data_IF_932982123023
#
_entry.id   IF_932982123023
#
_cell.length_a   1.000
_cell.length_b   1.000
_cell.length_c   1.000
_cell.angle_alpha   90.00
_cell.angle_beta   90.00
_cell.angle_gamma   90.00
#
_symmetry.space_group_name_H-M   'P 1'
#
loop_
_entity.id
_entity.type
_entity.pdbx_description
1 polymer ?
#
# COMPACT_ATOMS: atom_id res chain seq x y z
N UNK A 1 33.58 49.40 -3.65
CA UNK A 1 32.17 49.11 -4.43
C UNK A 1 31.54 47.92 -3.91
N UNK A 2 30.44 48.18 -3.70
CA UNK A 2 29.04 47.14 -3.32
C UNK A 2 28.37 47.84 -4.47
N UNK A 3 27.86 46.66 -4.95
CA UNK A 3 26.37 46.84 -5.52
C UNK A 3 25.13 46.04 -4.57
N UNK A 4 24.67 46.34 -3.88
CA UNK A 4 23.43 45.96 -3.60
C UNK A 4 22.31 45.98 -4.50
N UNK A 5 21.74 45.20 -4.95
CA UNK A 5 20.08 44.75 -5.46
C UNK A 5 19.10 44.52 -4.44
N UNK A 6 17.97 45.65 -4.41
CA UNK A 6 16.85 44.73 -3.45
C UNK A 6 16.23 44.40 -4.37
N UNK A 7 16.17 42.86 -4.25
CA UNK A 7 14.60 42.03 -4.68
C UNK A 7 13.44 42.13 -3.49
N UNK A 8 12.45 42.99 -3.84
CA UNK A 8 11.00 43.04 -3.38
C UNK A 8 10.63 42.37 -2.74
N UNK A 9 10.47 41.96 -1.45
CA UNK A 9 8.95 42.02 -0.95
C UNK A 9 7.94 41.98 -1.59
N UNK A 10 6.93 40.24 -1.65
CA UNK A 10 6.24 40.18 -1.97
C UNK A 10 5.91 38.22 -2.25
N UNK A 11 5.16 37.89 -0.79
CA UNK A 11 4.46 36.72 -1.09
C UNK A 11 4.15 36.58 0.63
N UNK A 12 2.43 36.83 0.68
CA UNK A 12 1.71 36.27 1.54
C UNK A 12 1.73 34.98 2.15
N UNK A 13 1.90 34.90 3.58
CA UNK A 13 1.58 33.56 4.06
C UNK A 13 0.29 32.80 3.56
N UNK A 14 -0.13 31.90 2.96
CA UNK A 14 -1.07 31.27 2.93
C UNK A 14 -1.49 30.42 4.27
N UNK A 15 -2.74 31.04 4.76
CA UNK A 15 -3.25 30.41 6.48
C UNK A 15 -3.92 29.57 5.56
N UNK A 16 -4.03 28.64 6.30
CA UNK A 16 -4.84 26.95 5.98
C UNK A 16 -6.15 26.78 7.12
N UNK A 17 -6.31 27.91 7.97
CA UNK A 17 -7.31 27.90 9.20
C UNK A 17 -8.36 28.48 8.20
N UNK A 18 -9.41 27.97 8.60
CA UNK A 18 -10.88 28.01 7.93
C UNK A 18 -11.05 27.92 6.69
N UNK A 19 -11.60 26.75 6.66
CA UNK A 19 -12.87 25.80 5.37
C UNK A 19 -14.02 25.96 5.93
N UNK A 20 -14.59 27.08 7.00
CA UNK A 20 -16.08 27.15 7.28
C UNK A 20 -16.66 27.97 5.77
N UNK A 21 -18.00 27.39 5.97
CA UNK A 21 -19.17 27.50 4.96
C UNK A 21 -19.33 28.84 4.59
N UNK A 22 -18.80 29.46 3.25
CA UNK A 22 -20.31 30.25 2.71
C UNK A 22 -19.85 30.33 1.31
N UNK A 23 -20.61 29.69 0.39
CA UNK A 23 -20.82 30.39 -1.33
C UNK A 23 -22.28 30.38 -1.28
N UNK A 24 -23.01 31.62 -1.55
CA UNK A 24 -23.69 32.00 -2.48
C UNK A 24 -24.01 31.15 -3.90
N UNK A 25 -24.75 30.09 -3.69
CA UNK A 25 -25.19 29.25 -5.44
C UNK A 25 -26.46 30.49 -5.56
N UNK A 26 -25.65 31.09 -6.91
CA UNK A 26 -26.58 31.28 -8.16
C UNK A 26 -27.66 30.45 -8.77
N UNK A 27 -28.80 31.08 -8.43
CA UNK A 27 -29.90 30.31 -9.14
C UNK A 27 -29.57 30.25 -10.38
N UNK A 28 -28.89 29.05 -11.20
CA UNK A 28 -29.39 28.70 -12.50
C UNK A 28 -30.08 27.34 -12.16
N UNK A 29 -31.71 27.47 -12.77
CA UNK A 29 -32.05 26.55 -12.83
C UNK A 29 -31.80 25.11 -14.02
N UNK A 30 -30.41 24.77 -14.13
CA UNK A 30 -30.36 23.62 -14.50
C UNK A 30 -31.39 22.49 -13.59
N UNK A 31 -32.12 22.00 -14.85
CA UNK A 31 -32.96 20.79 -14.34
C UNK A 31 -32.11 19.28 -14.61
N UNK A 32 -31.44 18.83 -13.18
CA UNK A 32 -30.96 18.06 -13.05
C UNK A 32 -31.93 16.92 -13.27
N UNK A 33 -31.67 16.11 -14.63
CA UNK A 33 -32.05 14.66 -14.74
C UNK A 33 -31.41 13.89 -13.45
N UNK A 34 -32.34 12.83 -12.45
CA UNK A 34 -31.36 12.67 -11.13
C UNK A 34 -32.30 11.59 -11.74
N UNK A 35 -30.84 10.75 -12.44
CA UNK A 35 -31.36 9.02 -12.68
C UNK A 35 -31.85 8.37 -11.51
N UNK A 36 -32.95 7.63 -11.13
CA UNK A 36 -32.91 6.62 -9.76
C UNK A 36 -31.65 5.57 -9.79
N UNK A 37 -31.63 5.34 -8.63
CA UNK A 37 -30.55 4.40 -8.35
C UNK A 37 -30.71 3.64 -8.78
N UNK A 38 -31.35 3.13 -8.64
CA UNK A 38 -31.83 1.54 -10.38
C UNK A 38 -31.60 1.74 -11.58
N UNK A 39 -31.90 2.88 -11.98
CA UNK A 39 -31.43 2.71 -13.18
C UNK A 39 -29.70 3.19 -13.75
N UNK A 40 -29.11 3.99 -12.64
CA UNK A 40 -27.99 3.96 -12.34
C UNK A 40 -27.05 2.64 -12.03
N UNK A 41 -27.77 1.62 -11.75
CA UNK A 41 -27.13 0.11 -11.34
C UNK A 41 -27.33 -0.55 -12.92
N UNK A 42 -28.39 -0.27 -13.02
CA UNK A 42 -28.80 -1.30 -14.76
C UNK A 42 -28.04 -0.31 -15.66
N UNK A 43 -27.60 0.73 -16.22
CA UNK A 43 -26.69 1.40 -16.77
C UNK A 43 -25.18 0.88 -16.55
N UNK A 44 -24.90 1.10 -15.50
CA UNK A 44 -23.52 0.35 -15.15
C UNK A 44 -23.32 -0.65 -15.54
N UNK A 45 -24.11 -1.75 -15.05
CA UNK A 45 -24.22 -3.04 -15.55
C UNK A 45 -23.88 -3.34 -16.76
N UNK A 46 -25.23 -2.33 -17.54
CA UNK A 46 -24.65 -2.52 -19.12
C UNK A 46 -23.77 -2.36 -19.96
N UNK A 47 -23.13 -0.78 -19.66
CA UNK A 47 -21.74 -0.56 -19.77
C UNK A 47 -20.61 -1.66 -19.17
N UNK A 48 -20.86 -2.38 -18.15
CA UNK A 48 -19.87 -3.53 -17.83
C UNK A 48 -20.05 -5.02 -18.74
N UNK A 49 -21.09 -4.77 -19.17
CA UNK A 49 -21.47 -5.93 -20.13
C UNK A 49 -21.13 -5.88 -21.63
N UNK A 50 -21.81 -4.75 -22.14
CA UNK A 50 -20.68 -4.36 -23.22
C UNK A 50 -19.25 -4.17 -23.57
N UNK A 51 -18.61 -4.31 -22.19
CA UNK A 51 -17.40 -3.43 -22.20
C UNK A 51 -16.45 -5.09 -22.06
N UNK A 52 -17.54 -5.86 -21.51
CA UNK A 52 -17.26 -7.51 -21.76
C UNK A 52 -16.62 -7.92 -23.07
N UNK A 53 -17.84 -7.89 -24.32
CA UNK A 53 -18.07 -8.07 -25.65
C UNK A 53 -17.05 -7.70 -26.18
N UNK A 54 -15.90 -6.71 -26.03
CA UNK A 54 -14.91 -6.19 -26.87
C UNK A 54 -13.21 -6.73 -26.12
N UNK A 55 -13.90 -6.92 -25.07
CA UNK A 55 -12.18 -6.99 -24.35
C UNK A 55 -11.71 -7.95 -25.19
N UNK A 56 -10.31 -7.87 -25.43
CA UNK A 56 -9.30 -9.67 -25.80
C UNK A 56 -9.23 -10.48 -25.72
N UNK A 57 -8.79 -10.53 -24.36
CA UNK A 57 -8.95 -11.49 -23.09
C UNK A 57 -9.51 -11.21 -21.59
N UNK A 58 -9.68 -12.04 -21.19
CA UNK A 58 -10.07 -11.71 -19.81
C UNK A 58 -10.09 -12.78 -19.01
N UNK A 59 -10.37 -13.15 -17.65
CA UNK A 59 -10.19 -14.55 -16.82
C UNK A 59 -10.60 -14.08 -14.94
N UNK A 60 -10.68 -15.28 -14.92
CA UNK A 60 -11.54 -14.96 -13.48
C UNK A 60 -10.67 -16.25 -13.07
N UNK A 61 -10.18 -15.65 -11.38
CA UNK A 61 -9.35 -17.28 -10.67
C UNK A 61 -10.07 -17.06 -9.00
N UNK A 62 -10.22 -18.23 -8.98
CA UNK A 62 -10.98 -18.54 -7.44
C UNK A 62 -9.42 -18.81 -6.62
N UNK A 63 -9.25 -18.00 -5.56
CA UNK A 63 -7.84 -18.26 -4.61
C UNK A 63 -8.71 -18.97 -3.44
N UNK A 64 -7.39 -19.89 -2.86
CA UNK A 64 -7.41 -20.76 -1.44
C UNK A 64 -6.28 -20.19 -0.96
N UNK A 65 -6.04 -20.15 -0.08
CA UNK A 65 -4.35 -19.69 0.83
C UNK A 65 -4.36 -20.10 2.00
N UNK A 66 -3.08 -21.01 2.69
CA UNK A 66 -2.93 -20.68 3.60
C UNK A 66 -1.53 -20.06 3.84
N UNK A 67 -1.32 -19.80 5.05
CA UNK A 67 -0.14 -18.95 5.44
C UNK A 67 0.28 -19.26 6.89
N UNK A 68 1.51 -19.71 6.94
CA UNK A 68 2.39 -20.34 8.23
C UNK A 68 3.16 -19.54 8.78
N UNK A 69 3.63 -18.45 9.36
CA UNK A 69 5.46 -17.97 9.78
C UNK A 69 4.70 -17.40 11.22
N UNK A 70 6.12 -16.66 11.43
CA UNK A 70 6.47 -16.43 12.16
C UNK A 70 5.54 -15.13 12.69
N UNK A 71 5.13 -14.65 12.12
CA UNK A 71 3.93 -13.05 12.43
C UNK A 71 2.95 -13.32 11.08
N UNK A 72 2.65 -14.17 10.50
CA UNK A 72 1.49 -14.00 9.59
C UNK A 72 1.26 -15.60 9.77
N UNK A 73 -0.12 -15.99 10.58
CA UNK A 73 -0.78 -16.87 10.41
C UNK A 73 -2.45 -16.96 10.26
N UNK A 74 -2.69 -17.88 9.35
CA UNK A 74 -4.33 -17.04 8.54
C UNK A 74 -4.29 -18.34 7.40
N UNK A 75 -5.85 -18.49 7.31
CA UNK A 75 -6.31 -18.81 5.70
C UNK A 75 -6.96 -17.84 5.49
N UNK A 76 -7.33 -18.10 3.79
CA UNK A 76 -8.38 -17.15 2.75
C UNK A 76 -8.87 -17.55 2.03
N UNK A 77 -9.60 -16.84 1.16
CA UNK A 77 -10.38 -17.45 0.15
C UNK A 77 -10.15 -16.56 -0.67
N UNK A 78 -10.19 -15.94 -1.90
CA UNK A 78 -10.26 -14.76 -3.00
C UNK A 78 -10.93 -14.99 -3.95
N UNK A 79 -11.42 -13.89 -5.05
CA UNK A 79 -11.66 -14.23 -6.35
C UNK A 79 -11.25 -12.90 -6.90
N UNK A 80 -10.83 -13.50 -8.41
CA UNK A 80 -9.43 -12.11 -9.18
C UNK A 80 -10.09 -12.97 -10.21
N UNK A 81 -10.12 -11.18 -11.13
CA UNK A 81 -10.15 -11.15 -12.10
C UNK A 81 -9.74 -9.82 -12.92
N UNK A 82 -9.30 -10.27 -14.48
CA UNK A 82 -9.15 -9.35 -15.02
C UNK A 82 -9.89 -8.76 -16.77
N UNK A 83 -9.54 -8.22 -17.11
CA UNK A 83 -10.07 -7.56 -18.27
C UNK A 83 -8.98 -6.83 -19.40
N UNK A 84 -8.37 -7.41 -20.13
CA UNK A 84 -7.29 -6.71 -21.15
C UNK A 84 -8.15 -6.31 -22.31
N UNK A 85 -8.03 -5.14 -23.32
CA UNK A 85 -8.05 -4.56 -24.39
C UNK A 85 -7.18 -3.65 -24.77
N UNK A 86 -6.39 -4.02 -25.96
CA UNK A 86 -5.40 -3.41 -26.46
C UNK A 86 -4.59 -3.28 -25.41
N UNK A 87 -4.05 -1.90 -25.07
CA UNK A 87 -2.93 -1.80 -24.75
C UNK A 87 -3.38 -1.51 -23.06
N UNK A 88 -4.92 -1.29 -22.56
CA UNK A 88 -5.33 -0.62 -21.51
C UNK A 88 -5.85 -3.01 -20.65
N UNK A 89 -5.09 -2.64 -19.06
CA UNK A 89 -5.64 -3.94 -18.49
C UNK A 89 -6.65 -3.43 -17.35
N UNK A 90 -7.21 -3.63 -16.72
CA UNK A 90 -8.50 -3.44 -16.09
C UNK A 90 -8.36 -4.92 -15.12
N UNK A 91 -7.90 -5.10 -13.95
CA UNK A 91 -7.97 -6.08 -12.72
C UNK A 91 -8.95 -5.67 -11.79
N UNK A 92 -9.80 -6.61 -10.57
CA UNK A 92 -10.24 -6.16 -9.71
C UNK A 92 -9.96 -7.76 -8.93
N UNK A 93 -10.56 -7.67 -7.77
CA UNK A 93 -10.19 -8.39 -6.97
C UNK A 93 -11.29 -8.45 -5.50
N UNK A 94 -11.56 -9.36 -4.57
CA UNK A 94 -11.32 -9.67 -3.36
C UNK A 94 -11.05 -10.76 -2.25
N UNK A 95 -9.80 -10.47 -1.42
CA UNK A 95 -9.56 -11.72 -0.56
C UNK A 95 -10.14 -11.59 0.49
N UNK A 96 -10.76 -12.67 1.69
CA UNK A 96 -11.33 -12.97 2.62
C UNK A 96 -10.20 -13.55 3.63
N UNK A 97 -9.63 -13.48 4.50
CA UNK A 97 -8.70 -14.28 5.11
C UNK A 97 -9.19 -14.16 6.99
N UNK A 98 -9.05 -15.27 7.44
CA UNK A 98 -9.04 -15.14 8.50
C UNK A 98 -7.38 -15.23 9.58
N UNK A 99 -7.10 -14.24 10.50
CA UNK A 99 -5.59 -14.41 11.04
C UNK A 99 -5.68 -15.00 12.22
N UNK A 100 -5.40 -15.85 12.95
CA UNK A 100 -4.78 -16.47 13.76
C UNK A 100 -4.04 -15.40 14.24
N UNK A 101 -2.73 -14.62 13.66
CA UNK A 101 -2.01 -13.98 14.29
C UNK A 101 -1.74 -13.54 13.20
N UNK A 102 -1.46 -12.08 12.98
CA UNK A 102 -0.59 -10.92 11.92
C UNK A 102 -0.17 -9.94 12.57
N UNK A 103 0.94 -8.81 12.16
CA UNK A 103 0.88 -7.45 12.53
C UNK A 103 0.55 -6.80 13.33
N UNK A 104 0.71 -6.55 14.49
CA UNK A 104 0.50 -5.45 14.87
C UNK A 104 0.02 -6.28 16.42
N UNK A 105 0.21 -7.15 16.29
CA UNK A 105 -0.07 -8.60 17.81
C UNK A 105 -1.15 -8.91 17.85
N UNK A 106 -1.57 -8.18 16.31
CA UNK A 106 -3.62 -8.73 15.77
C UNK A 106 -3.70 -10.30 16.24
N UNK A 107 -4.92 -10.64 16.64
CA UNK A 107 -5.33 -11.84 16.75
C UNK A 107 -6.52 -12.29 16.32
N UNK A 108 -6.96 -13.27 16.17
CA UNK A 108 -8.12 -13.72 16.01
C UNK A 108 -9.01 -12.78 15.10
N UNK A 109 -8.86 -12.56 13.91
CA UNK A 109 -9.39 -11.49 13.05
C UNK A 109 -9.87 -12.01 11.83
N UNK A 110 -10.56 -11.04 11.32
CA UNK A 110 -10.81 -11.60 9.81
C UNK A 110 -10.53 -9.91 9.26
N UNK A 111 -9.88 -10.20 7.30
CA UNK A 111 -9.75 -9.11 7.24
C UNK A 111 -10.17 -9.16 5.51
N UNK A 112 -11.06 -8.31 5.06
CA UNK A 112 -11.50 -8.30 3.72
C UNK A 112 -10.09 -7.32 3.07
N UNK A 113 -9.77 -7.43 1.88
CA UNK A 113 -9.63 -6.97 1.05
C UNK A 113 -9.46 -6.94 -0.40
N UNK A 114 -9.85 -5.78 -0.82
CA UNK A 114 -10.22 -5.85 -2.29
C UNK A 114 -9.63 -4.67 -3.00
N UNK A 115 -9.57 -4.84 -4.35
CA UNK A 115 -8.87 -4.10 -5.56
C UNK A 115 -9.56 -3.75 -6.43
N UNK A 116 -8.92 -2.69 -6.95
CA UNK A 116 -9.15 -2.35 -8.60
C UNK A 116 -8.00 -1.06 -9.04
N UNK A 117 -7.62 -1.99 -10.44
CA UNK A 117 -6.82 -1.30 -11.15
C UNK A 117 -6.53 -1.51 -12.51
N UNK A 118 -5.74 -0.55 -12.94
CA UNK A 118 -6.00 0.23 -14.51
C UNK A 118 -4.22 0.08 -14.39
N UNK A 119 -4.13 -0.44 -15.80
CA UNK A 119 -2.80 -0.56 -16.06
C UNK A 119 -2.64 -0.51 -17.19
N UNK A 120 -1.62 0.12 -18.04
CA UNK A 120 -1.24 0.49 -19.18
C UNK A 120 -0.35 -1.21 -19.67
N UNK A 121 -0.03 -1.70 -21.08
CA UNK A 121 0.97 -2.21 -21.41
C UNK A 121 1.26 -1.94 -22.77
N UNK A 122 2.72 -2.17 -23.00
CA UNK A 122 3.58 -1.64 -23.95
C UNK A 122 4.89 -2.19 -24.16
N UNK A 123 5.97 -2.43 -25.27
CA UNK A 123 6.44 -3.37 -25.81
C UNK A 123 6.05 -4.98 -27.01
N UNK A 124 6.58 -5.76 -26.96
CA UNK A 124 6.70 -6.92 -27.77
C UNK A 124 5.65 -7.17 -26.82
N UNK A 125 4.69 -8.11 -27.84
CA UNK A 125 3.86 -9.07 -27.80
C UNK A 125 4.18 -10.27 -27.63
N UNK A 126 5.33 -10.68 -26.46
CA UNK A 126 5.71 -11.62 -26.23
C UNK A 126 5.69 -11.76 -24.56
N UNK A 127 4.95 -11.38 -23.80
CA UNK A 127 4.93 -12.24 -22.65
C UNK A 127 4.64 -13.02 -22.16
N UNK A 128 4.74 -13.76 -21.41
CA UNK A 128 4.50 -14.65 -20.63
C UNK A 128 3.46 -14.29 -19.69
N UNK A 129 2.49 -14.97 -19.26
CA UNK A 129 1.40 -15.16 -18.44
C UNK A 129 1.84 -14.94 -16.49
N UNK A 130 1.87 -14.36 -15.97
CA UNK A 130 2.33 -14.59 -14.43
C UNK A 130 1.36 -15.56 -13.99
N UNK A 131 1.84 -16.79 -13.28
CA UNK A 131 1.11 -17.53 -12.61
C UNK A 131 0.43 -17.12 -11.26
N UNK A 132 1.18 -16.37 -10.69
CA UNK A 132 0.49 -15.44 -9.88
C UNK A 132 -0.67 -15.42 -10.21
N UNK A 133 -2.30 -15.35 -9.30
CA UNK A 133 -3.18 -14.21 -9.53
C UNK A 133 -3.00 -13.28 -7.86
N UNK A 134 -3.72 -11.70 -8.71
CA UNK A 134 -4.04 -10.94 -7.97
C UNK A 134 -3.64 -9.38 -8.14
N UNK A 135 -3.34 -8.60 -7.36
CA UNK A 135 -3.26 -7.37 -7.36
C UNK A 135 -1.89 -7.04 -8.48
N UNK A 136 -2.12 -6.09 -9.28
CA UNK A 136 -1.12 -5.49 -9.89
C UNK A 136 -0.37 -6.59 -10.96
N UNK A 137 -0.77 -7.76 -11.25
CA UNK A 137 -0.47 -8.78 -12.05
C UNK A 137 -0.53 -8.37 -13.33
N UNK A 138 0.59 -8.44 -14.69
CA UNK A 138 0.82 -8.43 -15.70
C UNK A 138 0.10 -9.35 -16.60
N UNK A 139 -1.37 -10.02 -16.87
CA UNK A 139 -1.91 -10.65 -17.51
C UNK A 139 -2.14 -10.33 -19.29
N UNK A 140 -1.11 -9.03 -19.91
CA UNK A 140 -1.49 -8.70 -20.67
C UNK A 140 -0.44 -9.48 -21.47
N UNK A 141 -0.41 -9.45 -23.00
CA UNK A 141 0.66 -9.90 -24.13
C UNK A 141 1.74 -8.95 -23.67
N UNK A 142 1.94 -8.28 -23.62
CA UNK A 142 3.23 -6.69 -23.52
C UNK A 142 4.33 -6.79 -22.57
N UNK A 143 5.65 -7.01 -22.59
CA UNK A 143 6.55 -7.27 -22.16
C UNK A 143 6.77 -6.12 -20.59
N UNK A 144 6.18 -4.87 -21.06
CA UNK A 144 6.21 -3.64 -20.29
C UNK A 144 4.80 -3.27 -19.27
N UNK A 145 4.43 -2.95 -18.25
CA UNK A 145 3.05 -2.29 -17.81
C UNK A 145 3.74 -1.59 -16.47
N UNK A 146 2.74 -0.39 -16.86
CA UNK A 146 2.67 0.08 -15.50
C UNK A 146 1.41 0.70 -14.99
N UNK A 147 0.97 1.06 -13.88
CA UNK A 147 -0.47 1.41 -13.40
C UNK A 147 -0.59 1.52 -11.87
N UNK A 148 -1.72 1.82 -11.64
CA UNK A 148 -2.23 2.17 -10.52
C UNK A 148 -3.43 1.11 -10.36
N UNK A 149 -3.46 0.88 -9.13
CA UNK A 149 -4.12 0.21 -7.89
C UNK A 149 -4.69 0.78 -6.68
N UNK A 150 -6.28 0.82 -6.76
CA UNK A 150 -6.83 1.63 -5.52
C UNK A 150 -6.90 0.62 -4.38
N UNK A 151 -6.87 -0.04 -3.16
CA UNK A 151 -7.11 -1.18 -2.14
C UNK A 151 -7.64 -0.82 -1.18
N UNK A 152 -8.53 -1.32 -0.69
CA UNK A 152 -9.25 -1.08 0.50
C UNK A 152 -9.30 -2.75 1.07
N UNK A 153 -9.05 -2.08 2.77
CA UNK A 153 -8.67 -3.02 3.74
C UNK A 153 -9.96 -3.02 4.89
N UNK A 154 -10.68 -3.86 4.97
CA UNK A 154 -11.99 -4.04 6.42
C UNK A 154 -11.53 -5.05 6.91
N UNK A 155 -11.58 -4.57 8.41
CA UNK A 155 -11.26 -5.54 9.24
C UNK A 155 -12.20 -5.64 10.60
N UNK A 156 -12.50 -6.68 11.09
CA UNK A 156 -12.69 -6.14 12.71
C UNK A 156 -11.76 -6.09 13.69
N UNK A 157 -10.83 -6.17 13.55
CA UNK A 157 -9.51 -5.45 14.65
C UNK A 157 -9.30 -4.13 14.23
N UNK A 158 -10.01 -3.04 14.07
CA UNK A 158 -9.92 -1.65 13.95
C UNK A 158 -8.99 -1.23 13.12
N UNK A 159 -8.14 -1.86 12.08
CA UNK A 159 -7.60 -1.61 10.94
C UNK A 159 -7.60 -1.15 9.80
N UNK A 160 -8.84 -1.03 9.60
CA UNK A 160 -9.08 -0.77 8.17
C UNK A 160 -8.89 0.52 8.03
N UNK A 161 -8.63 0.55 5.76
CA UNK A 161 -7.66 1.79 5.61
C UNK A 161 -8.03 1.65 4.38
N UNK A 162 -7.74 2.48 3.37
CA UNK A 162 -7.49 2.47 1.98
C UNK A 162 -6.01 3.05 2.06
N UNK A 163 -5.85 2.05 0.57
CA UNK A 163 -4.34 2.17 0.53
C UNK A 163 -4.14 2.54 -1.83
N UNK A 164 -3.25 3.02 -1.82
CA UNK A 164 -3.19 3.20 -3.48
C UNK A 164 -2.02 2.48 -3.27
N UNK A 165 -1.79 1.56 -4.40
CA UNK A 165 0.11 1.03 -5.48
C UNK A 165 0.05 1.64 -6.57
N UNK A 166 1.01 1.82 -6.84
CA UNK A 166 2.27 1.50 -8.27
C UNK A 166 2.86 0.32 -8.79
N UNK A 167 2.59 -0.08 -9.60
CA UNK A 167 3.49 -0.96 -10.58
C UNK A 167 3.95 -0.67 -11.33
N UNK A 168 5.15 -1.21 -11.77
CA UNK A 168 5.93 -1.31 -13.15
C UNK A 168 6.25 -2.61 -13.26
N UNK A 169 6.12 -3.15 -14.57
CA UNK A 169 6.81 -4.37 -14.92
C UNK A 169 7.66 -3.92 -16.05
N UNK A 170 8.86 -4.67 -16.40
CA UNK A 170 9.43 -4.33 -17.39
C UNK A 170 10.40 -5.83 -17.21
N UNK A 171 9.78 -6.46 -18.88
CA UNK A 171 10.03 -7.92 -19.02
C UNK A 171 9.14 -8.93 -17.96
N UNK A 172 9.93 -9.41 -17.09
CA UNK A 172 9.88 -10.24 -16.03
C UNK A 172 10.28 -9.48 -14.52
N UNK A 173 10.87 -8.49 -14.47
CA UNK A 173 11.04 -7.37 -13.42
C UNK A 173 9.99 -6.66 -12.83
N UNK A 174 9.27 -6.62 -11.82
CA UNK A 174 8.29 -6.13 -11.31
C UNK A 174 8.78 -5.53 -9.74
N UNK A 175 8.63 -4.13 -10.03
CA UNK A 175 8.32 -3.13 -9.13
C UNK A 175 7.13 -2.63 -8.43
N UNK A 176 6.83 -3.10 -7.75
CA UNK A 176 5.45 -2.88 -6.65
C UNK A 176 5.65 -2.29 -5.38
N UNK A 177 4.85 -0.75 -4.99
CA UNK A 177 5.25 -0.20 -4.24
C UNK A 177 3.54 0.40 -4.16
N UNK A 178 2.88 -0.28 -2.77
CA UNK A 178 1.77 0.32 -2.08
C UNK A 178 2.00 1.34 -1.03
N UNK A 179 1.37 2.43 -0.64
CA UNK A 179 1.47 2.91 0.70
C UNK A 179 -0.11 4.21 0.92
N UNK A 180 -0.32 4.00 1.78
CA UNK A 180 -1.65 4.65 2.20
C UNK A 180 -1.60 6.03 1.65
N UNK A 181 -0.79 7.08 1.41
CA UNK A 181 -0.62 8.29 0.68
C UNK A 181 -1.53 8.07 -0.65
N UNK A 182 -0.87 6.96 -1.32
CA UNK A 182 -1.65 6.79 -2.86
C UNK A 182 -3.22 6.77 -2.78
N UNK A 183 -3.63 6.57 -1.76
CA UNK A 183 -5.12 6.77 -1.93
C UNK A 183 -5.42 7.91 -1.27
N UNK A 184 -4.68 8.95 -0.95
CA UNK A 184 -5.42 10.63 0.03
C UNK A 184 -5.25 10.48 1.30
N UNK A 185 -4.88 9.21 1.86
CA UNK A 185 -5.01 9.50 3.20
C UNK A 185 -3.40 9.67 4.04
N UNK A 186 -1.98 9.39 3.75
CA UNK A 186 -1.42 9.77 3.95
C UNK A 186 -1.23 10.28 5.75
N UNK A 187 -1.54 8.89 6.32
CA UNK A 187 -1.87 8.82 7.45
C UNK A 187 -0.50 7.90 8.16
N UNK A 188 0.12 7.29 7.16
CA UNK A 188 1.31 6.34 7.98
C UNK A 188 1.01 5.08 8.63
N UNK A 189 -0.41 4.85 8.51
CA UNK A 189 -1.22 3.96 9.72
C UNK A 189 -1.05 2.58 9.13
N UNK A 190 -1.08 1.41 10.12
CA UNK A 190 -0.91 0.35 9.71
C UNK A 190 -0.32 -0.61 8.81
N UNK A 191 -0.74 -0.67 7.62
CA UNK A 191 0.31 -0.90 6.36
C UNK A 191 0.78 0.18 6.08
N UNK A 192 1.74 0.73 6.52
CA UNK A 192 2.46 1.96 6.13
C UNK A 192 3.22 1.70 4.83
N UNK A 193 3.67 0.78 4.53
CA UNK A 193 4.37 1.27 3.19
C UNK A 193 4.62 -0.50 2.92
N UNK A 194 4.50 -1.12 1.48
CA UNK A 194 5.08 -2.55 0.68
C UNK A 194 5.75 -1.97 -0.67
N UNK A 195 7.04 -2.46 -0.04
CA UNK A 195 7.84 -2.09 -1.43
C UNK A 195 8.62 -3.70 -2.08
N UNK A 196 8.20 -3.91 -3.10
CA UNK A 196 8.00 -5.73 -3.59
C UNK A 196 8.67 -5.23 -4.79
N UNK A 197 10.34 -5.95 -5.12
CA UNK A 197 11.02 -6.05 -6.40
C UNK A 197 10.56 -7.52 -6.54
N UNK A 198 10.13 -7.60 -7.89
CA UNK A 198 9.73 -9.64 -8.57
C UNK A 198 10.55 -9.59 -9.69
N UNK A 199 11.47 -11.24 -9.45
CA UNK A 199 12.09 -11.18 -10.85
C UNK A 199 11.22 -12.34 -10.66
N UNK A 200 10.37 -12.93 -12.20
CA UNK A 200 9.67 -14.01 -12.33
C UNK A 200 10.54 -15.32 -13.63
N UNK A 201 10.41 -16.25 -13.58
CA UNK A 201 10.53 -17.34 -14.58
C UNK A 201 9.17 -17.80 -15.04
N UNK A 202 8.98 -18.74 -15.55
CA UNK A 202 8.13 -19.46 -16.23
C UNK A 202 7.62 -20.96 -14.81
N UNK A 203 8.03 -21.36 -13.90
CA UNK A 203 8.23 -21.85 -12.86
C UNK A 203 8.14 -21.27 -11.32
N UNK A 204 9.09 -20.40 -11.18
CA UNK A 204 9.72 -19.67 -10.05
C UNK A 204 9.69 -18.24 -10.22
N UNK A 205 9.89 -17.96 -8.72
CA UNK A 205 9.77 -16.43 -9.10
C UNK A 205 10.66 -16.07 -8.20
N UNK A 206 12.20 -14.86 -7.63
CA UNK A 206 12.60 -14.37 -6.79
C UNK A 206 12.34 -13.41 -6.17
N UNK A 207 11.92 -12.88 -5.29
CA UNK A 207 11.02 -11.83 -4.14
C UNK A 207 11.90 -11.13 -3.84
N UNK A 208 12.37 -9.42 -3.34
CA UNK A 208 12.79 -8.71 -2.95
C UNK A 208 11.93 -7.95 -1.90
N UNK A 209 11.68 -7.53 -0.64
CA UNK A 209 10.32 -6.88 0.43
C UNK A 209 10.44 -6.44 1.06
N UNK A 210 10.03 -5.07 1.27
CA UNK A 210 9.45 -4.54 2.48
C UNK A 210 8.41 -4.31 2.83
N UNK A 211 8.29 -4.41 4.03
CA UNK A 211 6.80 -4.39 4.73
C UNK A 211 6.96 -3.52 5.85
N UNK A 212 6.47 -2.52 6.07
CA UNK A 212 6.32 -1.23 6.77
C UNK A 212 4.79 -1.50 7.67
N UNK A 213 5.02 -1.50 8.88
CA UNK A 213 3.55 -1.27 9.44
C UNK A 213 3.77 -0.80 10.90
N UNK A 214 2.79 0.33 11.33
CA UNK A 214 2.60 0.88 12.37
C UNK A 214 1.49 1.18 13.25
N UNK A 215 1.44 1.48 14.33
CA UNK A 215 -0.08 2.14 14.80
C UNK A 215 -0.43 2.90 14.12
N UNK A 216 -1.98 3.16 14.83
CA UNK A 216 -2.85 4.32 14.65
C UNK A 216 -1.95 5.43 14.71
N UNK A 217 -1.71 6.51 13.91
CA UNK A 217 -1.53 7.64 14.09
C UNK A 217 -1.94 9.09 13.84
N UNK A 218 -3.23 8.87 13.27
CA UNK A 218 -4.01 9.97 13.53
C UNK A 218 -4.75 10.02 15.22
N UNK A 219 -4.81 11.18 15.75
CA UNK A 219 -5.81 11.87 16.82
C UNK A 219 -4.37 12.47 18.21
N UNK A 220 -3.18 12.32 17.60
CA UNK A 220 -2.02 13.05 18.67
C UNK A 220 -1.78 13.81 16.95
N UNK A 221 -0.97 14.95 17.98
CA UNK A 221 -0.18 16.17 17.07
C UNK A 221 1.52 16.24 16.87
N UNK A 222 2.19 16.48 16.06
CA UNK A 222 3.24 16.66 15.86
C UNK A 222 3.82 17.17 17.48
N UNK A 223 5.00 16.45 17.70
CA UNK A 223 5.79 17.52 19.03
C UNK A 223 7.18 17.50 18.62
N UNK A 224 7.72 18.59 19.12
CA UNK A 224 9.08 19.18 19.14
C UNK A 224 10.08 18.84 20.01
N UNK A 225 11.06 18.14 19.45
CA UNK A 225 12.28 17.71 20.77
C UNK A 225 13.38 17.92 19.76
N UNK A 226 14.45 18.51 20.74
CA UNK A 226 15.63 18.67 20.14
C UNK A 226 16.55 17.37 20.37
N UNK A 227 16.86 16.91 19.09
CA UNK A 227 17.77 15.51 18.60
C UNK A 227 18.67 15.80 17.96
N UNK A 228 19.74 15.49 19.15
CA UNK A 228 21.28 15.91 18.89
C UNK A 228 21.65 17.10 18.22
N UNK A 229 20.91 18.32 18.78
CA UNK A 229 21.13 19.49 18.45
C UNK A 229 20.31 19.96 17.20
N UNK A 230 19.34 19.17 17.02
CA UNK A 230 18.64 19.35 15.62
C UNK A 230 17.13 19.53 16.30
N UNK A 231 16.31 20.53 15.76
CA UNK A 231 15.10 20.91 15.88
C UNK A 231 14.35 19.05 15.00
N UNK A 232 13.63 18.61 15.91
CA UNK A 232 12.84 17.86 14.99
C UNK A 232 11.75 17.38 15.09
N UNK A 233 10.68 16.92 14.34
CA UNK A 233 9.22 16.94 14.91
C UNK A 233 8.77 15.33 14.96
N UNK A 234 8.29 14.99 15.67
CA UNK A 234 7.74 13.58 16.13
C UNK A 234 6.33 12.98 16.71
N UNK A 235 5.86 12.34 16.34
CA UNK A 235 4.27 11.61 16.58
C UNK A 235 4.71 10.24 18.03
N UNK A 236 4.58 10.70 19.34
CA UNK A 236 4.30 9.85 20.11
C UNK A 236 2.28 8.98 19.81
N UNK A 237 3.31 7.60 19.68
CA UNK A 237 1.65 6.91 19.50
C UNK A 237 1.54 5.71 20.45
N UNK A 238 2.53 6.32 21.58
CA UNK A 238 2.00 5.11 22.77
C UNK A 238 0.63 4.80 23.64
N UNK A 239 -0.04 5.96 23.08
CA UNK A 239 -1.59 6.12 23.96
C UNK A 239 -2.69 5.91 22.55
N UNK A 240 -2.12 5.07 21.48
CA UNK A 240 -3.35 5.08 20.16
C UNK A 240 -3.09 3.57 20.14
N UNK A 241 -4.35 3.01 19.34
CA UNK A 241 -4.38 1.64 19.15
C UNK A 241 -3.22 0.96 18.07
N UNK A 242 -2.62 0.21 19.53
CA UNK A 242 -1.03 -0.22 18.60
C UNK A 242 -0.39 0.66 18.24
N UNK A 243 -0.23 1.68 19.07
CA UNK A 243 0.63 2.34 18.78
C UNK A 243 2.36 1.80 19.36
N UNK A 244 2.01 1.08 20.28
CA UNK A 244 3.16 0.76 21.06
C UNK A 244 3.80 -0.86 20.41
N UNK A 245 3.49 -0.54 19.16
CA UNK A 245 3.79 -2.13 18.05
C UNK A 245 4.11 -1.43 17.09
N UNK A 246 5.09 -1.56 15.78
CA UNK A 246 5.89 -1.65 14.44
C UNK A 246 6.41 -2.54 14.19
N UNK A 247 6.44 -2.58 12.63
CA UNK A 247 7.43 -3.66 12.08
C UNK A 247 8.06 -2.99 11.09
N UNK A 248 9.08 -3.25 10.78
CA UNK A 248 10.17 -2.88 9.72
C UNK A 248 10.96 -4.03 8.80
N UNK A 249 10.09 -5.34 8.00
CA UNK A 249 10.61 -6.23 7.91
C UNK A 249 11.21 -6.15 6.28
N UNK A 250 12.17 -6.79 6.69
CA UNK A 250 13.40 -6.55 5.06
C UNK A 250 13.64 -7.83 4.87
N UNK A 251 12.93 -9.00 3.54
CA UNK A 251 13.03 -10.26 3.75
C UNK A 251 13.18 -10.55 1.68
N UNK A 252 13.77 -11.33 1.57
CA UNK A 252 13.67 -12.36 -0.03
C UNK A 252 12.92 -13.45 0.63
N UNK A 253 12.04 -13.74 -0.77
CA UNK A 253 11.45 -14.46 -0.84
C UNK A 253 11.44 -15.30 -2.44
N UNK A 254 11.30 -16.92 -2.25
CA UNK A 254 11.38 -17.59 -3.50
C UNK A 254 9.42 -18.04 -3.49
N UNK A 255 9.00 -18.03 -4.44
CA UNK A 255 7.45 -18.67 -5.15
C UNK A 255 7.85 -19.95 -6.22
N UNK A 256 7.27 -21.01 -6.09
CA UNK A 256 7.71 -21.91 -7.19
C UNK A 256 5.91 -22.60 -7.22
N UNK A 257 5.45 -22.66 -8.82
CA UNK A 257 4.23 -23.23 -9.34
C UNK A 257 4.27 -24.61 -9.40
N UNK A 258 3.54 -25.09 -7.99
CA UNK A 258 3.45 -26.55 -8.07
C UNK A 258 2.01 -27.04 -8.55
N UNK A 259 1.77 -28.12 -8.98
CA UNK A 259 1.02 -28.67 -9.93
C UNK A 259 -0.30 -28.29 -9.76
N UNK A 260 -1.39 -28.11 -10.77
CA UNK A 260 -2.83 -27.80 -10.52
C UNK A 260 -2.59 -26.15 -10.21
N UNK A 261 -1.85 -25.57 -10.50
CA UNK A 261 -1.91 -23.90 -10.29
C UNK A 261 -1.98 -23.46 -8.91
N UNK A 262 -1.02 -24.45 -8.30
CA UNK A 262 -0.67 -24.28 -6.71
C UNK A 262 0.67 -23.46 -6.68
N UNK A 263 0.61 -22.00 -5.68
CA UNK A 263 1.68 -21.80 -5.56
C UNK A 263 2.75 -21.80 -4.60
N UNK A 264 3.42 -22.20 -3.88
CA UNK A 264 4.56 -22.35 -2.84
C UNK A 264 5.36 -21.41 -2.76
N UNK A 265 4.93 -20.68 -1.80
CA UNK A 265 6.37 -19.70 -1.11
C UNK A 265 6.66 -19.56 -0.09
N UNK A 266 7.80 -19.25 -0.15
CA UNK A 266 9.14 -19.03 1.04
C UNK A 266 9.19 -17.50 1.01
N UNK A 267 9.23 -17.16 2.20
CA UNK A 267 10.27 -15.77 2.75
C UNK A 267 10.99 -15.64 3.63
N UNK A 268 12.38 -15.42 4.18
CA UNK A 268 12.81 -15.09 4.98
C UNK A 268 13.68 -14.07 5.42
N UNK A 269 13.60 -13.56 6.36
CA UNK A 269 14.53 -12.28 6.30
C UNK A 269 14.69 -11.39 7.59
N UNK A 270 14.26 -10.36 8.30
CA UNK A 270 14.65 -9.22 9.67
C UNK A 270 13.28 -8.98 9.80
N UNK A 271 12.76 -8.71 11.15
CA UNK A 271 12.14 -7.97 11.32
C UNK A 271 12.80 -6.67 12.49
N UNK A 272 12.85 -5.52 12.59
CA UNK A 272 13.38 -4.34 12.85
C UNK A 272 12.55 -3.23 12.79
N UNK A 273 13.02 -2.46 14.17
CA UNK A 273 13.01 -0.87 14.08
C UNK A 273 13.95 -0.23 13.55
N UNK A 274 15.05 -0.60 13.18
CA UNK A 274 16.25 0.37 12.48
C UNK A 274 15.63 -0.16 11.00
N UNK A 275 15.00 -0.64 10.42
CA UNK A 275 14.42 -1.05 9.28
C UNK A 275 13.26 0.09 9.03
N UNK A 276 12.83 -0.32 10.03
CA UNK A 276 11.44 0.65 9.83
C UNK A 276 11.53 1.97 9.71
N UNK A 277 12.95 2.55 10.59
CA UNK A 277 13.63 4.23 10.78
C UNK A 277 14.12 4.47 9.73
N UNK A 278 14.84 3.78 9.18
CA UNK A 278 15.44 4.02 7.69
C UNK A 278 14.55 4.28 6.49
N UNK A 279 13.61 3.39 6.56
CA UNK A 279 12.48 3.43 4.87
C UNK A 279 11.85 4.54 5.36
N UNK A 280 11.19 4.58 6.70
CA UNK A 280 9.89 5.55 7.22
C UNK A 280 10.43 6.85 7.30
N UNK A 281 11.24 6.97 8.03
CA UNK A 281 12.02 8.36 8.78
C UNK A 281 12.95 8.77 8.06
N UNK A 282 14.21 8.10 7.41
CA UNK A 282 15.26 8.49 7.09
C UNK A 282 14.91 9.12 5.66
N UNK A 283 14.18 7.91 5.06
CA UNK A 283 14.11 8.19 3.49
C UNK A 283 12.41 8.84 3.44
N UNK A 284 11.54 8.06 3.90
CA UNK A 284 9.65 8.69 3.62
C UNK A 284 10.07 10.11 3.89
N UNK A 285 10.45 10.52 5.37
CA UNK A 285 9.91 11.40 5.74
C UNK A 285 11.36 12.19 5.82
N UNK A 286 11.99 12.33 4.92
CA UNK A 286 13.27 12.94 4.61
C UNK A 286 12.89 14.62 4.68
N UNK A 287 13.49 15.31 5.68
CA UNK A 287 13.08 16.79 5.54
C UNK A 287 13.48 17.41 4.19
N UNK A 288 14.35 16.65 2.83
CA UNK A 288 14.43 17.42 1.70
C UNK A 288 12.82 16.79 0.78
N UNK A 289 12.83 15.86 0.89
CA UNK A 289 11.25 16.05 0.79
C UNK A 289 10.38 16.75 0.97
N UNK A 290 10.23 17.27 1.45
CA UNK A 290 9.19 18.21 2.16
C UNK A 290 9.60 20.07 2.29
N UNK A 291 8.58 20.76 1.56
CA UNK A 291 9.04 22.15 1.30
C UNK A 291 8.86 22.65 2.78
N UNK A 292 7.99 22.31 3.34
CA UNK A 292 7.64 22.65 5.31
C UNK A 292 8.32 21.40 6.11
N UNK A 293 9.65 21.89 6.71
CA UNK A 293 10.35 20.93 7.64
C UNK A 293 9.32 20.59 8.43
N UNK A 294 8.32 21.22 8.84
CA UNK A 294 7.53 20.75 9.98
C UNK A 294 6.58 19.62 9.38
N UNK A 295 6.54 19.32 8.18
CA UNK A 295 5.85 18.34 7.60
C UNK A 295 6.34 16.76 7.64
N UNK A 296 7.54 16.94 7.54
CA UNK A 296 8.86 16.32 8.01
C UNK A 296 8.76 15.53 9.49
N UNK A 297 7.46 14.51 9.77
CA UNK A 297 7.44 14.21 11.29
C UNK A 297 7.72 12.57 10.94
N UNK A 298 8.56 12.67 12.55
CA UNK A 298 8.86 11.03 12.28
C UNK A 298 8.06 10.05 13.69
N UNK A 299 8.48 8.89 13.41
CA UNK A 299 7.70 8.30 14.32
C UNK A 299 8.93 7.39 15.34
N UNK A 300 9.02 7.92 16.78
CA UNK A 300 10.06 7.27 16.67
C UNK A 300 10.15 5.73 17.03
N UNK A 301 11.24 5.32 17.35
CA UNK A 301 11.52 3.70 17.80
C UNK A 301 10.97 3.34 18.84
N UNK A 302 10.75 1.89 18.66
CA UNK A 302 10.18 1.38 20.26
C UNK A 302 11.24 0.75 20.82
N UNK A 303 11.41 0.70 22.08
CA UNK A 303 12.01 -0.31 23.18
C UNK A 303 11.56 -1.87 23.05
N UNK A 304 12.13 -2.29 23.83
CA UNK A 304 11.43 -3.53 24.30
C UNK A 304 10.52 -3.74 25.00
N UNK A 305 9.83 -2.21 25.53
CA UNK A 305 8.41 -2.70 26.38
C UNK A 305 7.62 -2.01 25.74
N UNK A 306 7.57 -1.56 23.87
CA UNK A 306 6.84 -0.77 23.44
C UNK A 306 6.42 0.93 23.53
N UNK A 307 7.60 1.19 24.42
CA UNK A 307 7.57 2.68 24.61
C UNK A 307 8.46 3.51 23.59
N UNK A 308 8.32 4.94 22.84
CA UNK A 308 9.12 5.53 22.20
C UNK A 308 10.45 5.75 22.96
N UNK A 309 11.55 5.58 21.87
CA UNK A 309 12.69 6.17 22.47
C UNK A 309 13.76 6.32 20.99
N UNK A 310 13.90 7.02 21.87
CA UNK A 310 15.19 8.23 20.92
C UNK A 310 17.13 7.85 20.99
N UNK A 311 17.03 6.62 22.10
CA UNK A 311 18.54 6.68 22.39
C UNK A 311 18.77 5.03 21.68
N UNK A 312 20.16 4.35 21.27
CA UNK A 312 20.04 3.37 20.23
C UNK A 312 20.28 1.93 21.05
N UNK A 313 20.47 2.05 22.09
CA UNK A 313 20.62 0.80 23.14
C UNK A 313 19.27 0.20 23.56
N UNK A 314 18.43 1.26 23.57
CA UNK A 314 17.13 0.48 24.60
C UNK A 314 16.58 0.24 23.14
N UNK A 315 16.53 0.47 22.31
CA UNK A 315 15.34 -0.58 20.80
C UNK A 315 15.38 -1.48 21.11
N UNK A 316 13.92 -2.01 20.75
CA UNK A 316 13.47 -3.69 21.01
C UNK A 316 14.84 -4.35 19.89
N UNK A 317 14.91 -5.63 19.82
CA UNK A 317 15.69 -6.47 19.38
C UNK A 317 15.34 -7.19 18.19
N UNK A 318 16.15 -6.82 17.07
CA UNK A 318 15.21 -7.78 16.07
C UNK A 318 14.79 -8.91 16.14
N UNK A 319 13.72 -9.26 15.24
CA UNK A 319 12.90 -10.75 14.94
C UNK A 319 13.41 -11.46 14.08
N UNK A 320 13.42 -12.58 13.57
CA UNK A 320 13.63 -13.30 12.77
C UNK A 320 11.84 -13.66 11.68
N UNK A 321 12.20 -12.72 10.78
CA UNK A 321 11.19 -12.87 9.94
C UNK A 321 11.15 -14.59 8.94
N UNK A 322 10.15 -15.35 9.18
CA UNK A 322 9.87 -16.90 8.21
C UNK A 322 8.59 -16.70 7.80
N UNK A 323 8.13 -17.02 6.38
CA UNK A 323 6.61 -17.02 6.09
C UNK A 323 6.63 -18.07 5.05
N UNK A 324 5.52 -19.03 5.39
CA UNK A 324 5.22 -20.18 4.35
C UNK A 324 4.37 -20.24 3.98
N UNK A 325 3.81 -19.91 2.63
CA UNK A 325 2.53 -19.53 2.09
C UNK A 325 2.10 -20.60 0.82
N UNK A 326 0.96 -21.20 0.84
CA UNK A 326 0.45 -22.21 0.18
C UNK A 326 -0.76 -21.26 -0.14
N UNK A 327 -0.85 -21.02 -2.15
CA UNK A 327 -1.52 -20.74 -2.99
C UNK A 327 -2.20 -21.69 -3.70
N UNK A 328 -3.17 -22.16 -3.86
CA UNK A 328 -4.28 -22.28 -5.00
C UNK A 328 -5.16 -21.54 -5.65
N UNK A 329 -5.22 -21.59 -7.36
CA UNK A 329 -5.96 -20.80 -8.14
C UNK A 329 -6.76 -21.80 -9.23
#
# INVERSE_FOLDING_TARGET
MQHDYPCARWCRAYDHSLFDDEYPKGHGAQREVTMSPSMKWVMSILLFVSSVGYAQTGGIALKASINIGSHIQGVGLGIHGYLTFNHIQCTAGNDISFYLKSLGGRKCFWENRSYAGLFYGGGKAASISDFEWGNAVNYSKYTHQFGYSYLFYADNARTSQSSGAFAFEAHRNRLYFENDFFAGQGKDRFRTANLVFRHRELFYAVTFGLRLWTGETSGVGAQQALVKGKTSYFKDLSNLSYGQTSHGILYVGTEYLVGLGQVLKFQCGMDAEGVRNVFQNNIGHAACLHRDKSKAVKYPRLDGFGNPTFERGSVKSSETFFQLSLGGE
#
